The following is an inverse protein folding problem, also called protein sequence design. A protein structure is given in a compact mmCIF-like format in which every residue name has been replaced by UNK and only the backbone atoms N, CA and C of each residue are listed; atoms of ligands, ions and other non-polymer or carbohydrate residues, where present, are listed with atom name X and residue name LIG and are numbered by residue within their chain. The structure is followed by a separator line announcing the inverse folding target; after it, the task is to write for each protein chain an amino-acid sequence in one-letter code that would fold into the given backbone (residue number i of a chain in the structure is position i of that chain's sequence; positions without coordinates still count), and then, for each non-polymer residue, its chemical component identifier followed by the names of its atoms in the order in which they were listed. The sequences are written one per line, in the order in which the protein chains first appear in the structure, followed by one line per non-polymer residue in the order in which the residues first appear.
data_IF_394447788895
#
_entry.id   IF_394447788895
#
_cell.length_a   1.000
_cell.length_b   1.000
_cell.length_c   1.000
_cell.angle_alpha   90.00
_cell.angle_beta   90.00
_cell.angle_gamma   90.00
#
_symmetry.space_group_name_H-M   'P 1'
#
loop_
_entity.id
_entity.type
_entity.pdbx_description
1 polymer ?
#
# COMPACT_ATOMS: atom_id res chain seq x y z
N UNK A 1 -66.22 34.15 24.04
CA UNK A 1 -66.34 35.16 22.70
C UNK A 1 -67.43 35.70 22.63
N UNK A 2 -67.83 36.49 22.01
CA UNK A 2 -68.64 37.41 21.65
C UNK A 2 -68.49 37.38 20.15
N UNK A 3 -69.14 36.35 19.15
CA UNK A 3 -68.19 36.56 17.46
C UNK A 3 -69.62 36.67 16.86
N UNK A 4 -71.09 37.56 16.93
CA UNK A 4 -72.15 37.70 16.13
C UNK A 4 -71.65 38.42 14.55
N UNK A 5 -70.41 39.79 15.26
CA UNK A 5 -70.15 39.97 13.81
C UNK A 5 -69.41 39.76 14.09
N UNK A 6 -68.12 40.30 12.41
CA UNK A 6 -67.61 40.00 11.23
C UNK A 6 -67.26 37.92 11.30
N UNK A 7 -68.56 37.92 10.68
CA UNK A 7 -68.37 36.18 10.28
C UNK A 7 -67.69 36.13 8.78
N UNK A 8 -67.21 37.12 8.16
CA UNK A 8 -67.22 36.77 6.49
C UNK A 8 -65.07 37.39 6.97
N UNK A 9 -65.33 38.73 6.01
CA UNK A 9 -64.14 39.34 6.29
C UNK A 9 -64.08 40.50 7.59
N UNK A 10 -63.22 41.11 8.13
CA UNK A 10 -62.76 41.93 9.07
C UNK A 10 -63.85 43.25 8.63
N UNK A 11 -65.22 43.05 8.35
CA UNK A 11 -65.94 44.52 7.82
C UNK A 11 -65.93 45.56 8.78
N UNK A 12 -65.26 46.05 9.02
CA UNK A 12 -64.61 47.55 9.65
C UNK A 12 -64.84 47.31 11.21
N UNK A 13 -65.95 46.82 12.14
CA UNK A 13 -66.55 46.87 12.96
C UNK A 13 -65.79 46.44 14.19
N UNK A 14 -65.67 47.03 15.15
CA UNK A 14 -64.73 46.74 16.36
C UNK A 14 -65.37 46.55 17.30
N UNK A 15 -65.71 45.33 17.17
CA UNK A 15 -66.51 44.87 18.24
C UNK A 15 -66.18 43.59 18.81
N UNK A 16 -65.97 42.74 19.95
CA UNK A 16 -65.57 41.62 20.31
C UNK A 16 -63.68 41.47 20.09
N UNK A 17 -63.50 40.44 20.31
CA UNK A 17 -62.02 40.56 19.72
C UNK A 17 -60.96 40.75 18.67
N UNK A 18 -61.34 41.82 17.90
CA UNK A 18 -61.10 42.63 16.66
C UNK A 18 -60.00 42.44 16.26
N UNK A 19 -58.97 43.02 17.32
CA UNK A 19 -57.65 43.24 17.63
C UNK A 19 -56.91 42.01 16.75
N UNK A 20 -57.17 40.94 17.99
CA UNK A 20 -56.04 39.59 17.59
C UNK A 20 -56.70 39.26 16.30
N UNK A 21 -58.05 39.15 15.93
CA UNK A 21 -58.50 39.04 14.49
C UNK A 21 -57.79 39.90 13.79
N UNK A 22 -57.68 40.95 13.53
CA UNK A 22 -57.11 41.60 12.30
C UNK A 22 -55.16 41.60 12.24
N UNK A 23 -54.66 40.88 13.59
CA UNK A 23 -53.05 40.30 13.54
C UNK A 23 -53.42 39.12 12.86
N UNK A 24 -54.48 38.55 13.46
CA UNK A 24 -54.27 37.00 12.42
C UNK A 24 -54.62 36.93 10.78
N UNK A 25 -55.72 37.82 10.69
CA UNK A 25 -55.68 38.43 9.04
C UNK A 25 -54.25 38.70 8.35
N UNK A 26 -54.02 39.17 9.04
CA UNK A 26 -52.65 40.07 8.64
C UNK A 26 -51.31 39.10 8.44
N UNK A 27 -51.47 38.20 9.39
CA UNK A 27 -50.18 37.05 9.39
C UNK A 27 -50.64 35.74 8.36
N UNK A 28 -52.10 35.44 8.19
CA UNK A 28 -52.39 34.12 8.10
C UNK A 28 -53.45 34.30 7.04
N UNK A 29 -53.88 35.37 6.40
CA UNK A 29 -55.01 35.81 5.30
C UNK A 29 -56.54 35.47 5.77
N UNK A 30 -56.24 35.29 7.58
CA UNK A 30 -57.67 34.62 7.50
C UNK A 30 -57.72 34.78 9.15
N UNK A 31 -59.06 36.02 9.59
CA UNK A 31 -59.30 36.34 11.05
C UNK A 31 -59.91 35.09 12.00
N UNK A 32 -60.58 34.70 11.44
CA UNK A 32 -60.72 33.08 12.06
C UNK A 32 -60.26 31.67 11.52
N UNK A 33 -61.42 30.72 10.79
CA UNK A 33 -60.44 29.52 10.31
C UNK A 33 -61.04 29.22 9.36
N UNK A 34 -60.09 29.23 7.75
CA UNK A 34 -60.31 28.91 6.86
C UNK A 34 -62.12 27.85 6.21
N UNK A 35 -62.51 27.77 5.91
CA UNK A 35 -63.84 27.57 5.52
C UNK A 35 -63.41 26.26 5.11
N UNK A 36 -64.82 25.12 5.12
CA UNK A 36 -64.95 23.90 4.05
C UNK A 36 -64.88 24.63 2.59
N UNK A 37 -63.89 24.43 1.74
CA UNK A 37 -64.04 24.65 0.20
C UNK A 37 -62.69 25.79 0.07
N UNK A 38 -62.27 26.48 0.92
CA UNK A 38 -60.81 27.32 1.06
C UNK A 38 -60.16 26.37 0.87
N UNK A 39 -58.82 26.80 -0.28
CA UNK A 39 -57.72 26.14 -0.73
C UNK A 39 -56.94 25.36 0.67
N UNK A 40 -56.93 26.55 2.01
CA UNK A 40 -56.05 26.44 3.29
C UNK A 40 -57.21 25.49 4.42
N UNK A 41 -58.13 25.28 3.98
CA UNK A 41 -59.20 23.86 4.78
C UNK A 41 -57.88 22.72 5.73
N UNK A 42 -58.11 22.79 6.47
CA UNK A 42 -57.25 21.42 7.03
C UNK A 42 -55.68 21.35 6.83
N UNK A 43 -55.49 22.85 6.51
CA UNK A 43 -53.96 22.69 6.43
C UNK A 43 -53.15 23.62 7.56
N UNK A 44 -52.27 22.69 8.43
CA UNK A 44 -51.80 23.03 9.45
C UNK A 44 -50.84 24.51 9.66
N UNK A 45 -51.46 25.83 10.28
CA UNK A 45 -51.18 27.01 10.45
C UNK A 45 -50.48 26.92 11.56
N UNK A 46 -49.08 26.74 11.61
CA UNK A 46 -48.37 26.68 12.90
C UNK A 46 -48.24 28.49 13.91
N UNK A 47 -48.33 29.10 12.78
CA UNK A 47 -48.80 31.20 12.81
C UNK A 47 -50.39 31.33 13.62
N UNK A 48 -50.60 30.11 14.02
CA UNK A 48 -52.14 30.59 14.49
C UNK A 48 -51.98 29.94 16.22
N UNK A 49 -50.87 28.99 16.47
CA UNK A 49 -50.70 28.71 17.36
C UNK A 49 -49.55 28.55 18.55
N UNK A 50 -48.66 28.74 17.72
CA UNK A 50 -46.66 28.87 18.55
C UNK A 50 -46.32 29.93 18.01
N UNK A 51 -46.75 30.37 16.46
CA UNK A 51 -45.87 31.15 15.57
C UNK A 51 -45.51 32.32 16.31
N UNK A 52 -44.08 32.73 16.26
CA UNK A 52 -44.01 34.53 16.62
C UNK A 52 -43.73 35.26 15.60
N UNK A 53 -43.95 36.19 15.45
CA UNK A 53 -43.40 37.07 14.20
C UNK A 53 -41.97 37.28 14.94
N UNK A 54 -40.55 37.14 14.42
CA UNK A 54 -39.37 37.70 14.86
C UNK A 54 -38.68 36.21 15.36
N UNK A 55 -39.33 34.87 15.43
CA UNK A 55 -38.81 33.84 16.30
C UNK A 55 -37.05 33.87 14.99
N UNK A 56 -36.02 32.95 16.02
CA UNK A 56 -34.77 32.90 15.50
C UNK A 56 -35.08 31.86 14.26
N UNK A 57 -34.46 32.48 13.00
CA UNK A 57 -34.39 31.10 12.04
C UNK A 57 -33.69 29.84 12.51
N UNK A 58 -34.24 29.01 11.52
CA UNK A 58 -33.34 27.76 12.02
C UNK A 58 -31.63 27.74 11.60
N UNK A 59 -31.27 28.67 11.14
CA UNK A 59 -29.60 29.52 11.22
C UNK A 59 -29.09 29.67 12.13
N UNK A 60 -30.27 30.39 13.06
CA UNK A 60 -29.76 30.79 14.00
C UNK A 60 -29.49 29.71 15.23
N UNK A 61 -29.73 28.73 15.23
CA UNK A 61 -29.57 27.92 15.75
C UNK A 61 -28.37 27.23 15.76
N UNK A 62 -27.78 27.61 17.27
CA UNK A 62 -26.62 27.00 17.55
C UNK A 62 -26.56 26.50 18.92
N UNK A 63 -25.79 25.57 19.15
CA UNK A 63 -25.52 24.77 20.61
C UNK A 63 -25.19 25.65 21.51
N UNK A 64 -25.28 26.10 22.70
CA UNK A 64 -24.65 26.88 23.91
C UNK A 64 -22.97 26.51 23.94
N UNK A 65 -22.92 25.16 23.42
CA UNK A 65 -21.41 25.16 23.48
C UNK A 65 -20.48 25.55 22.00
N UNK A 66 -21.01 25.39 21.53
CA UNK A 66 -20.81 26.37 20.16
C UNK A 66 -20.84 28.02 20.27
N UNK A 67 -21.92 27.96 20.38
CA UNK A 67 -21.81 29.65 21.20
C UNK A 67 -20.81 29.88 22.25
N UNK A 68 -20.24 29.33 23.27
CA UNK A 68 -19.83 29.67 24.24
C UNK A 68 -18.59 29.32 23.62
N UNK A 69 -17.83 28.28 23.10
CA UNK A 69 -16.16 28.22 23.02
C UNK A 69 -15.84 28.90 21.96
N UNK A 70 -16.71 28.69 20.88
CA UNK A 70 -16.12 29.08 19.66
C UNK A 70 -16.14 30.90 19.07
N UNK A 71 -16.66 31.61 19.84
CA UNK A 71 -17.19 32.83 19.72
C UNK A 71 -16.08 33.67 19.50
N UNK A 72 -15.68 34.23 18.83
CA UNK A 72 -14.32 35.19 18.39
C UNK A 72 -14.85 36.92 17.92
N UNK A 73 -16.47 36.19 17.64
CA UNK A 73 -17.20 37.92 17.97
C UNK A 73 -17.50 38.52 18.85
N UNK A 74 -17.28 38.11 20.22
CA UNK A 74 -16.79 38.70 21.36
C UNK A 74 -16.59 40.23 21.17
N UNK A 75 -17.28 41.55 21.37
CA UNK A 75 -16.79 42.45 20.87
C UNK A 75 -15.37 42.98 22.08
N UNK A 76 -14.76 42.44 23.16
CA UNK A 76 -13.81 42.24 24.32
C UNK A 76 -12.48 41.06 24.20
N UNK A 77 -12.56 40.43 22.52
CA UNK A 77 -11.75 39.74 22.49
C UNK A 77 -9.95 40.13 22.63
N UNK A 78 -9.31 39.88 23.66
CA UNK A 78 -7.94 40.73 23.48
C UNK A 78 -6.90 40.19 23.06
N UNK A 79 -6.71 41.22 22.18
CA UNK A 79 -5.62 41.09 20.96
C UNK A 79 -4.21 41.25 21.77
N UNK A 80 -3.78 40.18 21.12
CA UNK A 80 -2.23 40.59 21.49
C UNK A 80 -1.74 41.21 20.77
N UNK A 81 -1.00 42.49 21.64
CA UNK A 81 -0.10 43.72 21.12
C UNK A 81 1.32 43.11 20.70
N UNK A 82 1.40 43.60 19.63
CA UNK A 82 2.36 43.35 18.67
C UNK A 82 3.67 43.80 19.18
N UNK A 83 4.69 42.86 19.89
CA UNK A 83 6.05 43.13 20.54
C UNK A 83 6.60 44.40 20.14
N UNK A 84 6.44 44.12 18.48
CA UNK A 84 7.79 45.27 17.86
C UNK A 84 6.76 46.46 17.31
N UNK A 85 7.16 47.74 17.22
CA UNK A 85 6.38 48.87 15.90
C UNK A 85 6.75 47.97 14.41
N UNK A 86 5.89 48.67 13.55
CA UNK A 86 5.69 48.72 12.37
C UNK A 86 7.32 48.53 11.43
N UNK A 87 8.12 49.60 12.09
CA UNK A 87 9.35 49.73 11.55
C UNK A 87 10.30 48.89 11.75
N UNK A 88 10.27 48.07 12.70
CA UNK A 88 11.35 46.54 13.57
C UNK A 88 10.29 45.39 12.34
N UNK A 89 9.11 45.33 12.55
CA UNK A 89 8.74 44.42 12.06
C UNK A 89 8.93 44.47 10.47
N UNK A 90 9.03 45.48 9.48
CA UNK A 90 9.49 45.89 7.70
C UNK A 90 10.77 45.52 8.09
N UNK A 91 12.29 46.17 9.21
CA UNK A 91 13.22 45.74 9.12
C UNK A 91 13.73 44.24 9.31
N UNK A 92 12.76 43.36 10.07
CA UNK A 92 12.97 41.84 10.54
C UNK A 92 12.66 41.04 9.13
N UNK A 93 11.30 41.64 8.84
CA UNK A 93 11.52 40.65 7.25
C UNK A 93 11.94 41.24 6.11
N UNK A 94 12.64 42.58 5.68
CA UNK A 94 13.53 42.40 5.06
C UNK A 94 15.37 41.88 5.50
N UNK A 95 15.63 42.06 6.58
CA UNK A 95 16.92 41.00 7.10
C UNK A 95 16.25 39.54 6.78
N UNK A 96 15.15 38.70 6.91
CA UNK A 96 14.59 37.63 6.69
C UNK A 96 14.39 37.49 5.34
N UNK A 97 14.30 38.02 4.14
CA UNK A 97 14.24 37.99 3.20
C UNK A 97 15.68 37.89 2.72
N UNK A 98 16.84 38.73 3.10
CA UNK A 98 18.25 38.76 2.79
C UNK A 98 19.01 37.22 2.76
N UNK A 99 18.58 37.05 4.26
CA UNK A 99 19.13 35.60 4.91
C UNK A 99 18.84 34.46 4.06
N UNK A 100 17.04 34.15 3.34
CA UNK A 100 16.81 33.25 2.52
C UNK A 100 17.03 33.49 1.20
N UNK A 101 17.56 34.40 0.66
CA UNK A 101 18.22 35.05 -0.88
C UNK A 101 19.81 34.38 -0.42
N UNK A 102 20.41 34.25 0.27
CA UNK A 102 21.78 34.19 0.97
C UNK A 102 22.02 32.41 1.27
N UNK A 103 20.97 31.99 1.59
CA UNK A 103 20.53 30.28 1.77
C UNK A 103 20.47 29.80 0.59
N UNK A 104 19.33 30.67 -0.48
CA UNK A 104 19.09 29.76 -1.56
C UNK A 104 20.10 30.25 -2.73
N UNK A 105 20.98 30.74 -2.69
CA UNK A 105 22.38 31.29 -3.25
C UNK A 105 23.58 29.75 -2.92
N UNK A 106 23.89 29.76 -1.85
CA UNK A 106 24.49 28.74 -0.99
C UNK A 106 23.91 27.06 -1.63
N UNK A 107 22.74 27.23 -1.38
CA UNK A 107 22.18 25.69 -2.21
C UNK A 107 22.41 25.71 -3.34
N UNK A 108 22.13 26.68 -4.42
CA UNK A 108 22.69 26.56 -5.65
C UNK A 108 24.23 26.36 -6.32
N UNK A 109 25.19 26.74 -4.96
CA UNK A 109 26.16 26.93 -5.29
C UNK A 109 26.94 25.46 -5.11
N UNK A 110 26.33 24.85 -3.65
CA UNK A 110 26.60 22.82 -3.11
C UNK A 110 26.13 21.95 -4.29
N UNK A 111 24.35 22.37 -4.99
CA UNK A 111 24.64 21.71 -6.08
C UNK A 111 25.24 21.74 -7.31
N UNK A 112 25.74 22.55 -7.74
CA UNK A 112 26.66 22.80 -9.01
C UNK A 112 27.46 22.43 -8.34
N UNK A 113 28.27 22.71 -7.47
CA UNK A 113 29.80 21.76 -7.06
C UNK A 113 29.17 20.29 -6.79
N UNK A 114 28.31 19.57 -6.20
CA UNK A 114 27.62 18.03 -6.48
C UNK A 114 27.09 17.98 -8.19
N UNK A 115 26.96 18.26 -8.73
CA UNK A 115 27.00 18.01 -10.24
C UNK A 115 28.05 18.39 -10.99
N UNK A 116 28.82 18.94 -10.53
CA UNK A 116 30.47 19.15 -10.83
C UNK A 116 31.42 17.74 -10.38
N UNK A 117 31.57 17.45 -9.39
CA UNK A 117 31.80 16.55 -9.05
C UNK A 117 31.24 15.36 -9.31
N UNK A 118 29.96 15.16 -9.58
CA UNK A 118 29.22 14.09 -10.21
C UNK A 118 29.76 13.88 -11.56
N UNK A 119 30.18 14.78 -12.18
CA UNK A 119 30.73 14.65 -13.66
C UNK A 119 32.18 14.01 -13.96
N UNK A 120 33.09 14.32 -12.28
CA UNK A 120 34.36 14.22 -12.46
C UNK A 120 34.80 12.28 -12.88
N UNK A 121 34.76 11.61 -13.67
CA UNK A 121 35.54 10.62 -13.83
C UNK A 121 36.82 10.50 -13.23
N UNK A 122 37.19 9.84 -12.27
CA UNK A 122 38.57 9.89 -11.92
C UNK A 122 39.11 9.39 -12.98
N UNK A 123 40.54 10.24 -13.22
CA UNK A 123 41.83 10.03 -14.37
C UNK A 123 41.88 7.83 -14.05
N UNK A 124 41.89 7.42 -13.34
CA UNK A 124 41.68 5.96 -13.50
C UNK A 124 40.70 5.52 -14.38
N UNK A 125 39.42 5.72 -14.16
CA UNK A 125 37.93 5.41 -14.68
C UNK A 125 37.93 6.13 -16.24
N UNK A 126 38.43 7.20 -16.58
CA UNK A 126 38.57 7.90 -17.85
C UNK A 126 39.62 6.49 -18.77
N UNK A 127 40.63 6.41 -18.18
CA UNK A 127 41.89 5.69 -18.74
C UNK A 127 41.36 3.95 -18.93
N UNK A 128 41.14 3.52 -17.80
CA UNK A 128 40.87 2.03 -17.49
C UNK A 128 39.61 1.77 -18.77
N UNK A 129 39.53 1.94 -19.75
CA UNK A 129 38.00 1.07 -19.89
C UNK A 129 38.41 -0.13 -21.03
N UNK A 130 37.40 -0.87 -21.21
CA UNK A 130 37.78 -2.21 -21.49
C UNK A 130 37.60 -2.40 -23.18
N UNK A 131 39.16 -2.88 -23.43
CA UNK A 131 38.86 -2.49 -24.87
C UNK A 131 37.88 -3.52 -25.73
N UNK A 132 37.25 -2.78 -26.92
CA UNK A 132 35.99 -3.64 -27.56
C UNK A 132 36.41 -4.98 -27.86
N UNK A 133 35.16 -6.12 -27.83
CA UNK A 133 35.44 -7.24 -27.87
C UNK A 133 35.93 -7.83 -29.24
N UNK A 134 35.81 -6.79 -30.36
CA UNK A 134 36.54 -6.77 -31.72
C UNK A 134 37.67 -7.00 -31.65
N UNK A 135 38.88 -5.95 -31.02
CA UNK A 135 40.07 -5.87 -30.53
C UNK A 135 40.26 -7.52 -30.53
N UNK A 136 39.94 -8.29 -29.78
CA UNK A 136 40.09 -9.17 -28.95
C UNK A 136 39.87 -10.13 -29.80
N UNK A 137 39.34 -10.62 -31.13
CA UNK A 137 38.99 -11.50 -31.81
C UNK A 137 39.75 -11.09 -33.26
N UNK A 138 40.41 -9.96 -33.26
CA UNK A 138 41.25 -9.49 -34.74
C UNK A 138 42.73 -9.62 -33.90
N UNK A 139 43.25 -9.76 -32.41
CA UNK A 139 44.17 -10.35 -31.31
C UNK A 139 44.24 -11.77 -31.49
N UNK A 140 43.45 -12.37 -31.54
CA UNK A 140 43.71 -13.87 -31.63
C UNK A 140 43.37 -14.58 -32.90
N UNK A 141 42.48 -13.75 -34.02
CA UNK A 141 42.81 -14.02 -35.47
C UNK A 141 44.53 -13.51 -36.11
N UNK A 142 44.73 -12.91 -35.56
CA UNK A 142 46.37 -12.53 -35.90
C UNK A 142 47.31 -13.46 -35.84
N UNK A 143 47.26 -14.37 -34.57
CA UNK A 143 47.86 -15.72 -34.45
C UNK A 143 47.35 -16.67 -35.84
N UNK A 144 47.97 -16.53 -36.82
CA UNK A 144 48.38 -17.49 -37.87
C UNK A 144 49.29 -18.44 -37.14
N UNK A 145 48.61 -20.06 -36.99
CA UNK A 145 49.38 -20.73 -36.71
C UNK A 145 50.22 -21.09 -38.32
N UNK A 146 51.91 -21.27 -38.09
CA UNK A 146 53.15 -21.66 -38.87
C UNK A 146 52.77 -22.92 -39.16
N UNK A 147 52.33 -23.54 -40.55
CA UNK A 147 51.97 -24.94 -40.33
C UNK A 147 53.30 -25.99 -39.96
N UNK A 148 52.95 -26.13 -39.20
CA UNK A 148 53.40 -27.84 -38.74
C UNK A 148 52.10 -28.60 -37.92
N UNK A 149 51.69 -29.33 -39.21
CA UNK A 149 50.64 -30.75 -38.53
C UNK A 149 52.02 -31.43 -37.99
N UNK A 150 52.03 -31.35 -36.65
CA UNK A 150 52.21 -32.51 -35.14
C UNK A 150 51.71 -33.96 -35.99
N UNK A 151 52.22 -35.25 -35.70
CA UNK A 151 51.73 -36.57 -35.83
C UNK A 151 50.42 -36.43 -34.91
N UNK A 152 50.00 -37.06 -34.98
CA UNK A 152 48.80 -37.10 -33.93
C UNK A 152 49.30 -38.43 -32.64
N UNK A 153 48.87 -37.28 -31.57
CA UNK A 153 49.18 -37.82 -30.48
C UNK A 153 47.48 -38.92 -30.10
N UNK A 154 47.57 -39.70 -29.32
CA UNK A 154 46.22 -40.52 -29.38
C UNK A 154 45.06 -40.34 -28.19
N UNK A 155 45.52 -39.56 -27.48
CA UNK A 155 45.51 -38.90 -26.18
C UNK A 155 44.40 -37.48 -25.58
N UNK A 156 44.50 -36.88 -26.71
CA UNK A 156 44.07 -35.16 -26.32
C UNK A 156 42.95 -35.15 -27.22
N UNK A 157 41.47 -35.38 -26.93
CA UNK A 157 40.35 -35.04 -27.77
C UNK A 157 39.36 -35.53 -26.29
N UNK A 158 39.73 -35.37 -25.55
CA UNK A 158 39.10 -35.58 -24.08
C UNK A 158 37.88 -33.68 -24.33
N UNK A 159 37.76 -33.31 -25.19
CA UNK A 159 36.57 -32.49 -25.33
C UNK A 159 36.00 -33.09 -23.92
N UNK A 160 36.10 -32.43 -22.89
CA UNK A 160 35.11 -32.50 -21.52
C UNK A 160 33.92 -32.62 -22.28
N UNK A 161 33.46 -33.66 -22.27
CA UNK A 161 31.61 -33.93 -22.69
C UNK A 161 31.20 -33.39 -21.02
N UNK A 162 30.98 -32.42 -21.27
CA UNK A 162 29.98 -31.28 -20.66
C UNK A 162 28.97 -31.20 -21.15
N UNK A 163 28.04 -32.42 -20.48
CA UNK A 163 26.64 -32.91 -20.86
C UNK A 163 26.11 -32.00 -19.50
N UNK A 164 25.36 -30.80 -20.12
CA UNK A 164 25.08 -29.78 -19.54
C UNK A 164 23.67 -29.93 -18.84
N UNK A 165 23.41 -30.49 -17.42
CA UNK A 165 22.38 -30.34 -16.44
C UNK A 165 22.73 -29.58 -14.86
N UNK A 166 22.05 -28.61 -14.54
CA UNK A 166 22.24 -27.32 -13.49
C UNK A 166 22.37 -28.41 -12.04
N UNK A 167 22.81 -29.86 -12.31
CA UNK A 167 22.84 -30.79 -11.30
C UNK A 167 24.42 -31.59 -11.40
N UNK A 168 25.17 -31.38 -10.33
CA UNK A 168 26.05 -31.82 -9.95
C UNK A 168 26.07 -33.19 -9.88
N UNK A 169 26.23 -34.14 -10.95
CA UNK A 169 26.32 -35.68 -10.62
C UNK A 169 27.42 -35.87 -10.46
N UNK A 170 27.55 -36.72 -9.46
CA UNK A 170 29.08 -37.16 -9.47
C UNK A 170 28.90 -38.84 -9.63
N UNK A 171 30.03 -39.07 -10.28
CA UNK A 171 30.41 -40.47 -10.79
C UNK A 171 29.53 -41.96 -10.06
N UNK A 172 29.45 -41.66 -8.79
CA UNK A 172 28.88 -42.71 -8.28
C UNK A 172 27.44 -42.64 -8.35
N UNK A 173 26.46 -41.48 -8.21
CA UNK A 173 25.02 -41.14 -8.91
C UNK A 173 24.91 -41.96 -10.24
N UNK A 174 25.42 -41.50 -10.89
CA UNK A 174 25.81 -41.64 -12.48
C UNK A 174 25.86 -43.84 -12.80
N UNK A 175 26.49 -44.37 -11.72
CA UNK A 175 26.84 -45.27 -11.53
C UNK A 175 25.24 -45.93 -11.23
N UNK A 176 24.73 -46.00 -10.43
CA UNK A 176 23.64 -45.98 -9.04
C UNK A 176 22.42 -46.10 -10.49
N UNK A 177 22.42 -45.00 -11.54
CA UNK A 177 21.25 -44.52 -12.56
C UNK A 177 21.30 -45.90 -13.54
N UNK A 178 22.20 -46.18 -13.67
CA UNK A 178 23.27 -46.69 -14.60
C UNK A 178 22.48 -48.50 -14.18
N UNK A 179 22.57 -48.46 -13.27
CA UNK A 179 22.47 -50.16 -12.72
C UNK A 179 24.07 -50.69 -12.29
N UNK A 180 24.88 -50.00 -12.07
CA UNK A 180 26.15 -50.32 -12.52
C UNK A 180 26.53 -50.36 -11.09
N UNK A 181 26.08 -49.99 -9.83
CA UNK A 181 26.37 -50.09 -8.69
C UNK A 181 27.58 -50.70 -7.94
N UNK A 182 27.53 -52.02 -8.43
CA UNK A 182 28.06 -52.91 -8.16
C UNK A 182 29.16 -52.79 -8.33
N UNK A 183 30.15 -52.14 -9.18
CA UNK A 183 31.13 -51.80 -9.32
C UNK A 183 32.08 -50.94 -8.34
N UNK A 184 31.06 -50.20 -7.10
CA UNK A 184 31.69 -49.37 -6.05
C UNK A 184 31.19 -50.04 -5.15
N UNK A 185 31.94 -50.53 -4.09
CA UNK A 185 31.64 -51.11 -3.15
C UNK A 185 31.15 -50.09 -1.41
N UNK A 186 29.85 -50.82 -1.21
CA UNK A 186 28.88 -50.50 -0.54
C UNK A 186 27.89 -49.55 -1.43
N UNK A 187 27.76 -49.17 -2.59
CA UNK A 187 26.54 -49.15 -2.72
C UNK A 187 25.19 -50.22 -2.90
N UNK A 188 25.05 -50.59 -1.70
CA UNK A 188 23.85 -51.00 -1.59
C UNK A 188 22.47 -51.25 -2.49
N UNK A 189 22.31 -51.98 -3.55
CA UNK A 189 20.51 -51.55 -4.11
C UNK A 189 19.54 -51.16 -3.25
N UNK A 190 19.50 -49.66 -3.18
CA UNK A 190 18.41 -49.04 -2.16
C UNK A 190 17.06 -48.77 -3.09
N UNK A 191 16.08 -49.41 -2.96
CA UNK A 191 14.15 -48.99 -3.32
C UNK A 191 14.02 -48.11 -3.97
N UNK A 192 14.71 -46.72 -3.18
CA UNK A 192 14.32 -45.49 -3.58
C UNK A 192 15.28 -44.54 -3.64
N UNK A 193 14.76 -43.91 -4.79
CA UNK A 193 15.37 -43.19 -5.61
C UNK A 193 15.86 -42.00 -5.16
N UNK A 194 15.84 -41.25 -3.92
CA UNK A 194 15.94 -40.37 -3.42
C UNK A 194 17.10 -40.58 -2.22
N UNK A 195 17.79 -41.95 -1.81
CA UNK A 195 18.64 -42.27 -0.91
C UNK A 195 19.87 -42.97 -1.43
N UNK A 196 20.21 -43.21 -2.59
CA UNK A 196 21.19 -43.77 -3.37
C UNK A 196 22.82 -44.33 -2.70
N UNK A 197 22.60 -43.66 -1.36
CA UNK A 197 23.92 -43.60 -0.64
C UNK A 197 24.26 -43.87 1.02
N UNK A 198 22.05 -44.40 1.12
CA UNK A 198 22.36 -45.19 2.74
C UNK A 198 22.59 -46.16 2.83
N UNK A 199 23.07 -46.10 4.21
CA UNK A 199 23.84 -47.49 4.52
C UNK A 199 22.55 -48.44 5.09
N UNK A 200 22.14 -49.74 4.16
CA UNK A 200 22.11 -50.69 4.43
C UNK A 200 22.40 -51.56 5.09
N UNK A 201 22.26 -51.83 6.49
CA UNK A 201 22.37 -53.11 7.42
C UNK A 201 21.69 -54.41 7.35
N UNK A 202 20.17 -54.60 6.51
CA UNK A 202 19.33 -55.35 6.74
C UNK A 202 19.91 -56.96 6.90
N UNK A 203 21.36 -57.23 6.07
CA UNK A 203 21.62 -58.42 6.56
C UNK A 203 22.28 -58.46 7.50
N UNK A 204 23.70 -57.68 7.91
CA UNK A 204 24.30 -57.80 8.79
C UNK A 204 23.66 -57.31 10.32
N UNK A 205 22.24 -56.44 10.42
CA UNK A 205 21.63 -56.30 11.73
C UNK A 205 21.43 -57.82 12.78
N UNK A 206 21.24 -57.20 13.78
CA UNK A 206 21.35 -58.15 15.15
C UNK A 206 19.89 -59.01 14.86
N UNK A 207 19.77 -60.38 15.10
CA UNK A 207 18.55 -61.40 15.24
C UNK A 207 17.27 -60.71 16.05
N UNK A 208 17.94 -59.36 17.20
CA UNK A 208 16.77 -59.25 18.05
C UNK A 208 16.52 -57.89 17.49
N UNK A 209 16.69 -57.38 16.39
CA UNK A 209 16.38 -56.29 15.68
C UNK A 209 15.23 -56.06 15.34
N UNK A 210 14.03 -55.37 15.86
CA UNK A 210 12.65 -55.53 15.23
C UNK A 210 12.38 -55.24 13.98
N UNK A 211 13.35 -54.14 13.47
CA UNK A 211 12.90 -53.98 12.31
C UNK A 211 13.54 -55.04 10.89
N UNK A 212 14.51 -56.43 11.71
CA UNK A 212 15.16 -57.16 10.95
C UNK A 212 13.45 -57.74 10.47
N UNK A 213 13.88 -58.29 9.16
CA UNK A 213 12.70 -59.39 8.06
C UNK A 213 12.98 -60.55 8.74
N UNK A 214 12.30 -61.09 9.64
CA UNK A 214 12.20 -62.57 10.00
C UNK A 214 11.52 -63.53 8.96
N UNK A 215 12.73 -64.38 8.67
CA UNK A 215 11.58 -65.23 7.55
C UNK A 215 10.52 -66.30 8.82
N UNK A 216 9.43 -66.02 8.77
CA UNK A 216 8.29 -66.61 9.44
C UNK A 216 8.07 -68.13 8.74
N UNK A 217 8.42 -69.11 9.72
CA UNK A 217 7.86 -70.09 9.15
C UNK A 217 6.39 -70.31 9.03
N UNK A 218 5.79 -70.22 7.82
CA UNK A 218 4.20 -70.37 7.97
C UNK A 218 4.19 -72.34 8.01
N UNK A 219 3.39 -72.58 8.83
CA UNK A 219 3.10 -74.47 8.66
C UNK A 219 2.20 -73.81 8.23
N UNK A 220 2.26 -75.05 7.17
CA UNK A 220 0.84 -75.58 6.19
C UNK A 220 1.52 -76.21 5.24
N UNK A 221 1.83 -77.51 6.17
CA UNK A 221 2.23 -79.09 4.96
C UNK A 221 1.10 -80.09 5.65
N UNK A 222 -0.29 -79.60 5.40
CA UNK A 222 -1.54 -80.19 5.94
C UNK A 222 -2.58 -80.10 4.50
N UNK A 223 -2.13 -80.56 3.19
CA UNK A 223 -3.50 -80.91 2.58
C UNK A 223 -2.85 -81.13 1.18
N UNK A 224 -3.39 -82.47 0.89
CA UNK A 224 -2.87 -83.61 -0.52
C UNK A 224 -1.60 -84.61 -0.33
N UNK A 225 -1.68 -85.41 0.31
CA UNK A 225 -2.14 -87.04 -0.33
C UNK A 225 -3.70 -86.62 -0.42
N UNK A 226 -4.08 -86.82 -1.64
CA UNK A 226 -5.37 -87.22 -2.34
C UNK A 226 -4.99 -87.70 -3.66
#
# INVERSE_FOLDING_TARGET
MYAGYNQYELKGVRIGNWVDEAALLEATGHNRGPRPGEPDFGIDNPERVIGAPGATHPKDWQSDYQAGFIDHTGRDNYRPMPDHGQREALRRQAVAKRVEEEMAAEEMEETRRRDSFAGMETVAQASYQKASTQTYIDARNAVRPKKAKAPGLPWEEFAAKSVFDDVATTIYEDAVELGKAHHFVGAGHLDSASGSFGKNTSFTADIHDPVKGHADPTRDDESLCA
#
